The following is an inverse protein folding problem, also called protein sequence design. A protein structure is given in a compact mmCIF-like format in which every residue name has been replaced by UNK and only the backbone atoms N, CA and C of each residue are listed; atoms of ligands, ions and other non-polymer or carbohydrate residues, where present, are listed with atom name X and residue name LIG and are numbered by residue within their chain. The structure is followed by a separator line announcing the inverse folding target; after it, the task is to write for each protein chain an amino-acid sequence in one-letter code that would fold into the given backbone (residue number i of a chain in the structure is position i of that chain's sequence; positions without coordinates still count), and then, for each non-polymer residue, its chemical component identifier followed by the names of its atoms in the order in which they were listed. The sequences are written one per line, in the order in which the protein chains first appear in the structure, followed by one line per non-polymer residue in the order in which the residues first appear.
data_IF_854981756473
#
_entry.id   IF_854981756473
#
_cell.length_a   1.000
_cell.length_b   1.000
_cell.length_c   1.000
_cell.angle_alpha   90.00
_cell.angle_beta   90.00
_cell.angle_gamma   90.00
#
_symmetry.space_group_name_H-M   'P 1'
#
loop_
_entity.id
_entity.type
_entity.pdbx_description
1 polymer ?
#
# COMPACT_ATOMS: atom_id res chain seq x y z
N UNK A 1 12.92 -12.83 -23.26
CA UNK A 1 12.30 -12.99 -21.55
C UNK A 1 13.23 -12.39 -20.77
N UNK A 2 12.53 -11.78 -19.87
CA UNK A 2 13.16 -10.80 -18.61
C UNK A 2 13.27 -11.78 -17.84
N UNK A 3 14.46 -12.27 -17.25
CA UNK A 3 14.26 -12.62 -15.89
C UNK A 3 14.23 -12.14 -14.56
N UNK A 4 13.18 -12.53 -13.89
CA UNK A 4 13.13 -12.05 -12.85
C UNK A 4 14.39 -12.74 -11.90
N UNK A 5 14.77 -11.79 -11.11
CA UNK A 5 15.75 -12.25 -9.81
C UNK A 5 14.83 -11.94 -8.66
N UNK A 6 14.79 -13.12 -7.59
CA UNK A 6 14.20 -13.22 -6.36
C UNK A 6 14.75 -13.02 -5.42
N UNK A 7 14.10 -13.60 -4.11
CA UNK A 7 15.01 -12.87 -2.61
C UNK A 7 15.45 -11.57 -2.21
N UNK A 8 16.63 -11.66 -2.59
CA UNK A 8 16.94 -10.14 -1.86
C UNK A 8 16.41 -9.17 -2.93
N UNK A 9 16.26 -9.63 -3.79
CA UNK A 9 16.03 -8.05 -5.40
C UNK A 9 14.72 -7.85 -5.26
N UNK A 10 13.92 -8.96 -4.92
CA UNK A 10 12.91 -9.19 -5.24
C UNK A 10 11.47 -8.86 -4.00
N UNK A 11 12.31 -8.65 -2.82
CA UNK A 11 11.69 -8.46 -1.54
C UNK A 11 11.35 -6.89 -1.49
N UNK A 12 10.76 -5.95 -1.99
CA UNK A 12 10.11 -4.95 -1.59
C UNK A 12 9.01 -4.75 -0.62
N UNK A 13 9.54 -4.28 0.60
CA UNK A 13 8.33 -4.20 1.23
C UNK A 13 7.79 -2.58 1.42
N UNK A 14 6.60 -2.58 2.04
CA UNK A 14 5.53 -1.61 1.63
C UNK A 14 6.32 -0.24 2.29
N UNK A 15 7.06 -0.12 3.23
CA UNK A 15 7.33 1.29 3.33
C UNK A 15 8.59 1.38 2.60
N UNK A 16 9.43 0.63 1.98
CA UNK A 16 10.20 1.13 1.05
C UNK A 16 9.71 1.79 -0.13
N UNK A 17 8.39 0.86 -0.67
CA UNK A 17 7.36 1.48 -1.72
C UNK A 17 6.70 2.68 -1.18
N UNK A 18 6.80 2.66 0.11
CA UNK A 18 6.01 4.60 -0.25
C UNK A 18 7.48 5.33 -0.04
N UNK A 19 8.22 5.56 0.19
CA UNK A 19 9.82 5.87 0.24
C UNK A 19 9.55 6.17 -1.18
N UNK A 20 9.64 5.48 -1.87
CA UNK A 20 10.45 5.05 -3.10
C UNK A 20 9.27 6.38 -3.78
N UNK A 21 7.94 5.80 -4.18
CA UNK A 21 6.88 6.43 -5.19
C UNK A 21 6.03 7.51 -4.42
N UNK A 22 6.01 7.98 -3.65
CA UNK A 22 5.38 8.36 -2.67
C UNK A 22 5.44 10.14 -2.86
N UNK A 23 4.11 10.84 -3.51
CA UNK A 23 4.42 12.39 -3.74
C UNK A 23 3.77 12.57 -2.59
N UNK A 24 4.45 13.87 -1.55
CA UNK A 24 3.91 14.91 -1.31
C UNK A 24 3.93 16.48 -1.64
N UNK A 25 2.54 16.77 -1.38
CA UNK A 25 2.43 18.39 -1.74
C UNK A 25 1.83 19.40 -0.74
N UNK A 26 2.48 19.98 -0.49
CA UNK A 26 2.07 21.34 0.65
C UNK A 26 1.26 22.29 0.09
N UNK A 27 0.26 21.71 0.55
CA UNK A 27 -1.60 22.87 0.08
C UNK A 27 -1.15 24.25 1.15
N UNK A 28 -0.71 24.06 2.01
CA UNK A 28 -0.86 25.56 2.93
C UNK A 28 0.53 25.38 4.16
N UNK A 29 0.89 26.68 4.99
CA UNK A 29 1.45 25.73 6.17
C UNK A 29 0.72 24.80 7.16
N UNK A 30 1.57 23.80 7.29
CA UNK A 30 1.10 22.88 8.42
C UNK A 30 0.37 22.22 7.82
N UNK A 31 0.07 21.84 6.54
CA UNK A 31 -1.01 21.22 5.74
C UNK A 31 -0.36 20.02 4.19
N UNK A 32 -0.41 19.34 3.93
CA UNK A 32 0.29 18.28 3.02
C UNK A 32 -0.92 17.04 2.28
N UNK A 33 -1.07 17.07 1.00
CA UNK A 33 -1.33 15.46 0.82
C UNK A 33 -0.01 14.91 0.65
N UNK A 34 -0.46 14.05 0.79
CA UNK A 34 0.47 12.98 0.34
C UNK A 34 -0.50 11.54 -0.62
N UNK A 35 0.27 11.02 -1.36
CA UNK A 35 -0.23 10.05 -2.69
C UNK A 35 0.52 9.15 -3.31
N UNK A 36 0.37 8.11 -2.83
CA UNK A 36 1.37 6.79 -3.43
C UNK A 36 0.45 6.11 -4.49
N UNK A 37 1.47 5.58 -5.58
CA UNK A 37 0.65 5.23 -6.62
C UNK A 37 0.16 3.61 -6.48
N UNK A 38 -0.75 2.43 -6.99
CA UNK A 38 -1.02 1.61 -6.99
C UNK A 38 0.39 0.89 -6.58
N UNK A 39 -0.14 -0.25 -5.80
CA UNK A 39 0.78 -1.22 -5.36
C UNK A 39 0.17 -2.28 -6.24
N UNK A 40 0.98 -3.11 -7.13
CA UNK A 40 0.65 -3.88 -8.35
C UNK A 40 1.31 -5.05 -8.33
N UNK A 41 1.12 -6.15 -7.56
CA UNK A 41 1.52 -7.11 -7.61
C UNK A 41 2.06 -8.36 -8.66
N UNK A 42 3.22 -9.20 -8.83
CA UNK A 42 3.43 -10.10 -9.97
C UNK A 42 2.75 -10.72 -10.29
N UNK A 43 1.49 -11.44 -9.36
CA UNK A 43 0.07 -12.08 -10.51
C UNK A 43 -0.94 -11.10 -10.71
N UNK A 44 -0.52 -9.87 -10.77
CA UNK A 44 -1.69 -8.73 -11.26
C UNK A 44 -2.50 -8.41 -10.06
N UNK A 45 -2.68 -8.57 -8.42
CA UNK A 45 -3.54 -8.14 -8.00
C UNK A 45 -2.87 -6.29 -7.41
N UNK A 46 -4.18 -5.80 -7.25
CA UNK A 46 -3.49 -4.25 -6.82
C UNK A 46 -4.22 -3.97 -5.95
N UNK A 47 -3.63 -2.83 -5.12
CA UNK A 47 -4.20 -2.22 -3.80
C UNK A 47 -4.25 -0.89 -4.04
N UNK A 48 -4.84 -0.24 -3.52
CA UNK A 48 -4.05 1.35 -2.91
C UNK A 48 -3.53 1.25 -1.51
N UNK A 49 -2.48 2.00 -1.48
CA UNK A 49 -1.76 2.08 -0.23
C UNK A 49 -1.30 3.11 0.29
N UNK A 50 -2.09 4.30 1.27
CA UNK A 50 -1.92 5.59 1.05
C UNK A 50 -1.16 5.60 2.96
N UNK A 51 -0.30 6.34 2.91
CA UNK A 51 -0.06 7.00 4.73
C UNK A 51 0.35 8.26 4.52
N UNK A 52 -0.01 8.61 5.72
CA UNK A 52 0.36 10.92 5.69
C UNK A 52 -0.68 11.30 6.67
N UNK A 53 -0.67 12.54 6.16
CA UNK A 53 -1.72 13.38 7.33
C UNK A 53 -3.16 13.04 6.21
N UNK A 54 -4.15 12.89 7.69
CA UNK A 54 -5.02 13.20 7.19
C UNK A 54 -5.48 11.60 6.26
N UNK A 55 -4.93 10.91 6.30
CA UNK A 55 -5.14 9.37 5.76
C UNK A 55 -5.05 8.30 7.50
N UNK A 56 -5.56 7.28 6.88
CA UNK A 56 -6.03 6.22 8.41
C UNK A 56 -4.74 5.24 8.45
N UNK A 57 -3.64 6.15 8.88
CA UNK A 57 -2.03 5.66 8.98
C UNK A 57 -1.89 5.47 10.52
N UNK A 58 -0.49 5.16 10.82
CA UNK A 58 -0.19 5.36 12.03
C UNK A 58 1.54 5.70 11.89
N UNK A 59 2.39 6.66 12.13
CA UNK A 59 1.89 7.84 12.33
C UNK A 59 0.86 8.49 10.94
N UNK A 60 -0.02 9.64 11.89
CA UNK A 60 -1.16 10.73 10.68
C UNK A 60 -0.27 11.26 10.37
N UNK A 61 1.03 11.24 9.62
CA UNK A 61 1.61 12.25 9.25
C UNK A 61 2.69 11.67 8.12
N UNK A 62 3.25 12.97 7.45
CA UNK A 62 4.26 12.64 6.73
C UNK A 62 5.53 11.99 7.60
N UNK A 63 6.04 10.70 7.75
CA UNK A 63 6.97 10.32 8.03
C UNK A 63 7.76 9.14 6.87
N UNK A 64 8.89 8.77 7.46
CA UNK A 64 9.88 8.06 6.97
C UNK A 64 9.36 6.53 7.09
N UNK A 65 8.55 6.14 7.91
CA UNK A 65 8.39 4.76 8.19
C UNK A 65 6.65 5.04 8.71
N UNK A 66 5.80 3.61 8.38
CA UNK A 66 4.47 3.40 9.39
C UNK A 66 4.44 2.21 9.94
N UNK A 67 4.02 1.84 10.98
CA UNK A 67 3.34 0.78 11.49
C UNK A 67 1.78 0.13 10.93
N UNK A 68 1.42 1.17 10.38
CA UNK A 68 -0.33 1.29 9.65
C UNK A 68 -0.05 1.71 8.85
N UNK A 69 -1.13 1.21 7.70
CA UNK A 69 -1.50 2.83 6.77
C UNK A 69 -2.95 1.89 6.23
N UNK A 70 -3.23 2.83 5.76
CA UNK A 70 -4.75 2.95 4.61
C UNK A 70 -4.77 2.36 3.15
N UNK A 71 -5.47 0.82 3.48
CA UNK A 71 -5.26 0.15 1.77
C UNK A 71 -6.43 0.64 1.40
N UNK A 72 -7.19 0.09 0.55
CA UNK A 72 -7.80 1.08 -0.46
C UNK A 72 -8.65 0.12 -2.02
N UNK A 73 -9.15 -0.22 -2.71
CA UNK A 73 -9.78 -0.64 -3.61
C UNK A 73 -9.09 -1.82 -4.07
N UNK A 74 -9.03 -2.59 -3.11
CA UNK A 74 -8.60 -4.17 -4.13
C UNK A 74 -8.72 -4.45 -5.15
N UNK A 75 -7.83 -5.20 -6.00
CA UNK A 75 -8.54 -5.68 -7.19
C UNK A 75 -9.28 -6.75 -6.84
N UNK A 76 -8.98 -7.63 -5.83
CA UNK A 76 -10.00 -8.63 -5.89
C UNK A 76 -10.04 -8.49 -3.79
N UNK A 77 -11.12 -9.78 -3.58
CA UNK A 77 -11.02 -9.90 -2.24
C UNK A 77 -9.99 -10.40 -1.62
N UNK A 78 -9.06 -10.09 -1.00
CA UNK A 78 -8.18 -10.61 0.00
C UNK A 78 -8.03 -10.79 1.61
N UNK A 79 -8.42 -12.04 2.18
CA UNK A 79 -8.77 -12.61 3.32
C UNK A 79 -8.17 -12.22 4.31
N UNK A 80 -6.74 -11.38 3.66
CA UNK A 80 -5.74 -11.28 5.04
C UNK A 80 -6.28 -9.78 5.51
N UNK A 81 -6.83 -8.87 4.38
CA UNK A 81 -7.26 -7.70 4.75
C UNK A 81 -9.01 -7.81 5.12
N UNK A 82 -9.58 -8.63 4.84
CA UNK A 82 -10.96 -8.17 4.88
C UNK A 82 -11.81 -7.80 6.49
N UNK A 83 -10.79 -8.33 7.98
CA UNK A 83 -11.31 -7.63 9.05
C UNK A 83 -10.90 -6.15 9.29
N UNK A 84 -10.48 -5.19 8.83
CA UNK A 84 -10.15 -4.00 8.51
C UNK A 84 -10.62 -3.17 7.85
N UNK A 85 -11.99 -4.22 6.53
CA UNK A 85 -12.71 -2.85 5.90
C UNK A 85 -13.75 -2.35 6.72
N UNK A 86 -13.93 -1.18 6.04
CA UNK A 86 -15.42 -0.24 6.34
C UNK A 86 -16.54 -0.83 6.20
N UNK A 87 -16.56 -1.13 4.67
CA UNK A 87 -17.31 -1.77 4.41
C UNK A 87 -17.22 -2.99 4.24
N UNK A 88 -18.05 -4.06 4.99
CA UNK A 88 -17.72 -5.87 4.27
C UNK A 88 -18.51 -6.04 3.54
N UNK A 89 -19.40 -5.30 3.37
CA UNK A 89 -20.26 -5.72 1.87
C UNK A 89 -20.09 -5.42 0.43
N UNK A 90 -19.04 -4.31 0.58
CA UNK A 90 -18.15 -4.36 -0.53
C UNK A 90 -16.62 -4.17 -0.62
N UNK A 91 -16.23 -5.53 -0.45
CA UNK A 91 -14.74 -5.41 -0.06
C UNK A 91 -13.41 -4.94 -1.36
N UNK A 92 -14.22 -4.91 -2.34
CA UNK A 92 -13.28 -3.98 -3.83
C UNK A 92 -13.40 -2.80 -3.64
N UNK A 93 -14.34 -1.76 -3.18
CA UNK A 93 -15.25 -0.80 -3.13
C UNK A 93 -14.89 -0.20 -2.17
N UNK A 94 -13.91 -0.64 -0.70
CA UNK A 94 -13.93 0.41 0.06
C UNK A 94 -12.88 0.70 0.58
N UNK A 95 -12.78 0.98 2.29
CA UNK A 95 -11.00 1.83 2.40
C UNK A 95 -10.92 0.74 3.56
N UNK A 96 -9.59 0.71 4.04
CA UNK A 96 -9.39 -0.92 4.95
C UNK A 96 -8.49 0.34 5.97
N UNK A 97 -8.92 1.05 6.97
CA UNK A 97 -8.34 1.60 8.16
C UNK A 97 -7.46 1.12 8.83
N UNK A 98 -5.67 1.68 9.38
CA UNK A 98 -4.81 1.19 10.18
C UNK A 98 -4.51 -0.33 9.76
N UNK A 99 -4.30 -0.28 8.92
CA UNK A 99 -3.88 -1.97 8.50
C UNK A 99 -2.56 -1.93 9.21
N UNK A 100 -1.73 -2.92 9.75
CA UNK A 100 -0.81 -3.52 9.81
C UNK A 100 0.28 -3.58 8.77
N UNK A 101 1.10 -2.79 8.51
CA UNK A 101 2.24 -2.90 7.75
C UNK A 101 3.24 -4.06 7.06
N UNK A 102 3.13 -4.71 8.54
CA UNK A 102 3.33 -6.17 8.33
C UNK A 102 2.57 -7.29 8.03
N UNK A 103 0.89 -7.05 7.42
CA UNK A 103 -0.17 -7.57 7.22
C UNK A 103 -0.11 -7.49 5.36
N UNK A 104 -0.21 -5.97 5.25
CA UNK A 104 0.57 -5.48 4.02
C UNK A 104 1.44 -5.93 3.25
N UNK A 105 2.62 -5.67 3.86
CA UNK A 105 3.64 -6.98 3.76
C UNK A 105 3.57 -8.59 3.22
N UNK A 106 2.16 -8.89 3.66
CA UNK A 106 2.08 -10.72 3.63
C UNK A 106 1.12 -10.70 2.70
N UNK A 107 0.50 -9.61 2.54
CA UNK A 107 -0.43 -9.57 1.10
C UNK A 107 0.24 -9.26 -0.17
N UNK A 108 1.23 -8.32 0.08
CA UNK A 108 2.38 -8.24 -1.18
C UNK A 108 3.34 -9.59 -1.74
N UNK A 109 3.43 -10.20 -0.20
CA UNK A 109 4.04 -11.76 -0.56
C UNK A 109 3.28 -12.75 -0.94
N UNK A 110 2.05 -13.06 -0.87
CA UNK A 110 1.19 -14.23 -1.32
C UNK A 110 0.82 -13.66 -2.65
N UNK A 111 1.04 -12.62 -3.24
CA UNK A 111 1.03 -12.05 -4.10
C UNK A 111 2.05 -12.00 -5.25
N UNK A 112 2.90 -12.37 -5.15
CA UNK A 112 4.31 -12.97 -5.53
C UNK A 112 4.84 -11.33 -5.57
N UNK A 113 4.49 -10.65 -4.66
CA UNK A 113 5.73 -8.89 -4.86
C UNK A 113 5.52 -8.29 -5.62
N UNK A 114 5.65 -6.88 -5.37
CA UNK A 114 5.58 -5.94 -5.90
C UNK A 114 6.10 -6.12 -7.58
N UNK A 115 5.43 -5.59 -8.43
CA UNK A 115 5.98 -5.37 -9.68
C UNK A 115 6.01 -4.24 -10.23
N UNK A 116 7.70 -3.46 -9.86
CA UNK A 116 7.85 -2.20 -10.03
C UNK A 116 7.58 -1.71 -11.88
N UNK A 117 8.06 -2.61 -12.38
CA UNK A 117 7.28 -2.44 -13.95
C UNK A 117 6.39 -2.12 -14.58
N UNK A 118 4.86 -2.40 -13.26
CA UNK A 118 3.89 -2.06 -13.79
C UNK A 118 3.44 -0.54 -12.99
N UNK A 119 4.10 -0.33 -12.37
CA UNK A 119 3.40 1.23 -11.67
C UNK A 119 3.83 2.60 -13.02
N UNK A 120 2.33 3.05 -13.04
CA UNK A 120 2.29 4.19 -13.66
C UNK A 120 2.90 5.30 -13.33
#
# INVERSE_FOLDING_TARGET
MRMKIFGKYGKMKINEFIQKYRKVTKLVPGMTSSHTPYVICNDGFKMSVQAGQSLYSEPRDVADSYERAEVGYPSAEESLLTSYAEDGDNLCDTVYGYVPCSIIDEVIEKHGGIDEEAIG
#
